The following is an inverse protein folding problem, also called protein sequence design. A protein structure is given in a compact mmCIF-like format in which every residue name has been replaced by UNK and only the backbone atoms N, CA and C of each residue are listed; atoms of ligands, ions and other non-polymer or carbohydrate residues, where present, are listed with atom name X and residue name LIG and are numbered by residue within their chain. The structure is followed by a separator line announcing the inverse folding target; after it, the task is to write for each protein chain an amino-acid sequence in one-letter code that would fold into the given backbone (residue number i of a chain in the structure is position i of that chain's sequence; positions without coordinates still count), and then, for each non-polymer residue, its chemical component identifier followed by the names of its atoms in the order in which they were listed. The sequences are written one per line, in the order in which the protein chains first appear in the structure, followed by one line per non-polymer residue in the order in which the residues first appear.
data_IF_656253437265
#
_entry.id   IF_656253437265
#
_cell.length_a   1.000
_cell.length_b   1.000
_cell.length_c   1.000
_cell.angle_alpha   90.00
_cell.angle_beta   90.00
_cell.angle_gamma   90.00
#
_symmetry.space_group_name_H-M   'P 1'
#
loop_
_entity.id
_entity.type
_entity.pdbx_description
1 polymer ?
#
# COMPACT_ATOMS: atom_id res chain seq x y z
N UNK A 1 0.01 26.77 -18.94
CA UNK A 1 0.81 27.31 -17.32
C UNK A 1 0.52 26.46 -16.04
N UNK A 2 1.94 25.63 -15.61
CA UNK A 2 2.19 24.82 -14.75
C UNK A 2 1.71 25.37 -13.32
N UNK A 3 0.97 25.04 -12.55
CA UNK A 3 0.66 25.96 -11.36
C UNK A 3 1.88 26.36 -10.48
N UNK A 4 3.14 25.27 -10.47
CA UNK A 4 4.72 25.90 -10.42
C UNK A 4 5.28 26.80 -10.34
N UNK A 5 4.81 27.67 -11.70
CA UNK A 5 4.69 28.90 -12.17
C UNK A 5 4.11 30.05 -11.73
N UNK A 6 2.80 30.12 -10.73
CA UNK A 6 2.34 30.65 -10.31
C UNK A 6 2.31 31.01 -8.32
N UNK A 7 3.33 32.07 -8.42
CA UNK A 7 3.35 32.00 -6.89
C UNK A 7 2.56 32.13 -6.03
N UNK A 8 0.60 32.80 -6.42
CA UNK A 8 -0.24 33.12 -6.22
C UNK A 8 -1.16 32.14 -5.87
N UNK A 9 -1.08 30.67 -6.87
CA UNK A 9 -1.84 30.08 -6.92
C UNK A 9 -1.23 29.24 -5.55
N UNK A 10 0.05 29.18 -5.29
CA UNK A 10 0.86 28.21 -4.19
C UNK A 10 0.47 29.00 -2.72
N UNK A 11 0.62 30.55 -3.00
CA UNK A 11 -0.26 31.02 -1.67
C UNK A 11 -1.53 30.76 -1.28
N UNK A 12 -2.78 30.91 -2.14
CA UNK A 12 -3.95 30.50 -2.01
C UNK A 12 -4.13 29.06 -1.59
N UNK A 13 -3.18 27.71 -2.08
CA UNK A 13 -3.24 26.35 -1.33
C UNK A 13 -3.16 25.98 0.33
N UNK A 14 -1.80 26.77 0.25
CA UNK A 14 -1.03 27.37 1.75
C UNK A 14 -2.28 27.68 2.69
N UNK A 15 -3.15 28.81 2.05
CA UNK A 15 -4.55 29.55 2.96
C UNK A 15 -5.28 28.45 2.92
N UNK A 16 -6.08 27.48 2.24
CA UNK A 16 -6.73 26.65 2.12
C UNK A 16 -6.56 25.26 3.57
N UNK A 17 -5.08 24.82 4.05
CA UNK A 17 -4.56 24.24 4.56
C UNK A 17 -4.36 25.06 5.91
N UNK A 18 -5.21 25.94 6.40
CA UNK A 18 -4.81 26.73 7.60
C UNK A 18 -6.47 27.41 8.08
N UNK A 19 -7.15 26.44 7.50
CA UNK A 19 -8.80 26.96 7.64
C UNK A 19 -8.79 26.16 9.06
N UNK A 20 -9.20 26.56 9.96
CA UNK A 20 -9.98 26.82 11.24
C UNK A 20 -11.43 26.38 11.94
N UNK A 21 -11.74 25.97 10.31
CA UNK A 21 -13.07 24.75 10.61
C UNK A 21 -13.13 24.00 9.33
N UNK A 22 -12.93 23.10 9.85
CA UNK A 22 -13.01 21.77 8.80
C UNK A 22 -11.81 21.93 7.77
N UNK A 23 -10.65 22.08 8.56
CA UNK A 23 -9.21 21.81 7.40
C UNK A 23 -9.10 20.59 6.63
N UNK A 24 -8.81 21.40 5.32
CA UNK A 24 -8.49 20.23 4.52
C UNK A 24 -7.81 19.00 4.50
N UNK A 25 -8.15 17.99 4.98
CA UNK A 25 -7.32 16.90 4.72
C UNK A 25 -6.48 16.63 3.21
N UNK A 26 -5.30 17.03 3.53
CA UNK A 26 -4.36 17.40 2.16
C UNK A 26 -3.47 16.27 2.12
N UNK A 27 -3.34 15.31 3.17
CA UNK A 27 -2.12 13.93 3.43
C UNK A 27 -2.77 13.52 1.99
N UNK A 28 -3.68 12.96 1.38
CA UNK A 28 -4.31 11.76 0.61
C UNK A 28 -3.27 12.34 -0.86
N UNK A 29 -3.07 13.94 -0.89
CA UNK A 29 -2.30 14.80 -2.23
C UNK A 29 -0.96 14.96 -1.68
N UNK A 30 -0.37 14.42 -0.85
CA UNK A 30 0.90 14.83 0.04
C UNK A 30 1.96 14.44 -1.67
N UNK A 31 1.40 13.46 -2.57
CA UNK A 31 2.75 13.65 -3.82
C UNK A 31 3.19 15.00 -4.97
N UNK A 32 1.97 15.82 -4.84
CA UNK A 32 1.34 16.74 -5.33
C UNK A 32 1.96 17.87 -4.44
N UNK A 33 1.54 18.20 -3.53
CA UNK A 33 2.08 19.11 -2.51
C UNK A 33 3.60 18.92 -2.31
N UNK A 34 4.23 18.05 -2.29
CA UNK A 34 5.73 17.82 -2.13
C UNK A 34 5.98 18.29 -3.41
N UNK A 35 5.75 18.21 -4.79
CA UNK A 35 5.69 18.36 -6.17
C UNK A 35 5.88 20.09 -6.09
N UNK A 36 4.94 20.78 -5.44
CA UNK A 36 4.30 22.33 -5.41
C UNK A 36 5.12 22.99 -4.08
N UNK A 37 5.96 22.31 -3.59
CA UNK A 37 6.42 22.78 -2.55
C UNK A 37 5.89 23.58 -1.48
N UNK A 38 4.39 23.04 -1.08
CA UNK A 38 3.64 23.31 -0.23
C UNK A 38 3.76 22.32 1.26
N UNK A 39 4.46 21.23 0.98
CA UNK A 39 4.84 20.45 2.08
C UNK A 39 5.82 20.38 2.11
N UNK A 40 6.67 19.86 3.23
CA UNK A 40 7.90 19.53 3.19
C UNK A 40 8.20 18.10 3.30
N UNK A 41 9.77 17.12 3.05
CA UNK A 41 9.28 15.38 3.05
C UNK A 41 9.15 14.97 4.69
N UNK A 42 9.47 16.12 5.71
CA UNK A 42 9.78 15.82 7.07
C UNK A 42 8.34 15.67 7.64
N UNK A 43 7.33 17.07 7.39
CA UNK A 43 5.90 17.04 7.40
C UNK A 43 5.03 16.32 6.71
N UNK A 44 5.43 15.65 5.68
CA UNK A 44 4.74 14.55 4.98
C UNK A 44 4.86 13.38 5.28
N UNK A 45 6.50 13.23 6.05
CA UNK A 45 6.56 11.70 6.30
C UNK A 45 6.20 11.44 7.69
N UNK A 46 5.83 12.78 8.44
CA UNK A 46 5.52 12.96 10.08
C UNK A 46 3.65 12.72 9.94
N UNK A 47 3.06 13.44 9.06
CA UNK A 47 1.49 12.63 8.69
C UNK A 47 1.23 11.54 7.56
N UNK A 48 2.17 10.84 7.51
CA UNK A 48 2.10 9.04 7.11
C UNK A 48 1.79 8.16 7.78
N UNK A 49 2.90 8.85 9.02
CA UNK A 49 3.31 7.95 10.85
C UNK A 49 2.30 7.95 11.08
N UNK A 50 0.75 9.48 11.32
CA UNK A 50 -0.21 9.56 12.24
C UNK A 50 -1.41 9.07 11.50
N UNK A 51 -0.98 8.98 9.85
CA UNK A 51 -2.27 8.07 9.43
C UNK A 51 -2.13 6.76 9.64
N UNK A 52 -0.66 5.80 9.18
CA UNK A 52 -0.37 4.89 9.48
C UNK A 52 -0.84 4.11 11.62
N UNK A 53 -0.70 4.89 12.25
CA UNK A 53 -0.78 4.73 13.54
C UNK A 53 -2.34 5.13 13.99
N UNK A 54 -2.75 5.95 12.99
CA UNK A 54 -4.74 5.97 13.80
C UNK A 54 -5.58 4.96 13.46
N UNK A 55 -6.08 4.99 14.93
CA UNK A 55 -7.39 4.13 14.88
C UNK A 55 -8.30 4.66 13.77
N UNK A 56 -8.73 6.24 13.81
CA UNK A 56 -9.87 6.08 12.33
C UNK A 56 -9.84 5.90 11.57
N UNK A 57 -11.29 5.46 11.08
CA UNK A 57 -11.46 4.96 10.00
C UNK A 57 -11.06 6.16 8.97
N UNK A 58 -11.49 6.96 9.11
CA UNK A 58 -11.16 8.08 8.14
C UNK A 58 -9.50 8.49 7.75
N UNK A 59 -9.16 7.98 8.70
CA UNK A 59 -7.36 8.45 8.36
C UNK A 59 -6.92 7.18 7.45
N UNK A 60 -7.69 6.29 7.37
CA UNK A 60 -7.63 4.63 7.02
C UNK A 60 -8.02 5.21 5.58
N UNK A 61 -8.51 5.41 5.31
CA UNK A 61 -9.27 6.37 3.86
C UNK A 61 -8.33 7.50 3.21
N UNK A 62 -8.04 8.21 4.00
CA UNK A 62 -7.17 9.07 4.01
C UNK A 62 -5.62 8.66 3.23
N UNK A 63 -5.11 7.27 4.21
CA UNK A 63 -4.01 6.97 3.78
C UNK A 63 -4.30 5.96 2.79
N UNK A 64 -5.28 5.57 2.61
CA UNK A 64 -5.75 4.85 1.22
C UNK A 64 -5.60 5.63 0.28
N UNK A 65 -6.25 6.59 0.24
CA UNK A 65 -5.93 7.77 -0.86
C UNK A 65 -4.48 8.09 -1.01
N UNK A 66 -3.84 8.18 -0.62
CA UNK A 66 -2.02 8.88 -0.58
C UNK A 66 -1.51 7.16 -1.31
N UNK A 67 -1.79 5.95 -0.64
CA UNK A 67 -1.19 5.05 -1.16
C UNK A 67 -1.32 4.98 -2.84
N UNK A 68 -2.80 4.94 -3.18
CA UNK A 68 -3.13 5.30 -4.63
C UNK A 68 -2.96 6.06 -5.26
N UNK A 69 -2.64 7.39 -4.89
CA UNK A 69 -2.03 8.47 -5.37
C UNK A 69 -0.85 8.21 -5.94
N UNK A 70 0.19 7.78 -4.46
CA UNK A 70 1.80 7.15 -5.00
C UNK A 70 1.87 6.42 -5.78
N UNK A 71 1.12 5.27 -6.01
CA UNK A 71 0.69 3.92 -7.14
C UNK A 71 0.80 4.85 -8.07
N UNK A 72 -0.38 5.81 -8.78
CA UNK A 72 -0.79 6.27 -10.01
C UNK A 72 0.02 7.16 -10.35
N UNK A 73 0.57 8.25 -9.66
CA UNK A 73 1.46 9.11 -9.80
C UNK A 73 3.14 8.21 -10.59
N UNK A 74 3.30 6.92 -10.73
CA UNK A 74 4.67 6.84 -11.25
C UNK A 74 5.91 7.19 -9.99
N UNK A 75 5.70 7.93 -9.08
CA UNK A 75 6.68 8.52 -7.95
C UNK A 75 6.25 9.58 -7.22
N UNK A 76 6.65 9.79 -6.22
CA UNK A 76 6.59 10.86 -5.38
C UNK A 76 7.32 11.16 -5.02
N UNK A 77 8.28 12.27 -4.45
CA UNK A 77 9.89 12.93 -3.86
C UNK A 77 10.38 12.07 -3.53
N UNK A 78 11.75 11.04 -4.09
CA UNK A 78 12.47 10.35 -3.62
C UNK A 78 12.95 10.00 -2.04
N UNK A 79 13.04 11.10 -1.32
CA UNK A 79 13.41 10.97 -0.43
C UNK A 79 12.01 11.00 0.61
N UNK A 80 10.50 11.38 0.25
CA UNK A 80 9.51 10.91 0.66
C UNK A 80 9.23 9.55 0.14
N UNK A 81 9.33 8.64 -0.73
CA UNK A 81 9.62 7.66 -1.10
C UNK A 81 9.83 6.60 -0.96
N UNK A 82 11.51 7.39 -0.40
CA UNK A 82 11.93 6.18 0.43
C UNK A 82 12.17 5.91 2.15
N UNK A 83 11.54 6.90 2.38
CA UNK A 83 10.92 6.76 4.21
C UNK A 83 9.70 6.33 4.44
N UNK A 84 8.48 6.10 2.72
CA UNK A 84 7.38 5.17 2.56
C UNK A 84 7.78 3.94 3.11
N UNK A 85 8.60 3.14 1.82
CA UNK A 85 8.79 2.16 2.05
C UNK A 85 8.72 1.03 3.45
N UNK A 86 9.63 1.41 4.24
CA UNK A 86 10.11 1.15 5.45
C UNK A 86 8.86 1.08 6.08
N UNK A 87 8.15 1.99 6.41
CA UNK A 87 6.66 2.02 7.28
C UNK A 87 5.90 1.31 6.74
N UNK A 88 5.43 1.21 5.79
CA UNK A 88 4.41 0.31 4.63
C UNK A 88 4.85 -1.32 4.89
N UNK A 89 6.17 -1.15 4.74
CA UNK A 89 6.65 -2.81 5.45
C UNK A 89 6.34 -2.79 6.94
N UNK A 90 6.33 -2.08 7.51
CA UNK A 90 6.18 -2.47 9.22
C UNK A 90 4.97 -2.42 9.16
N UNK A 91 4.08 -1.76 8.76
CA UNK A 91 2.59 -2.15 8.75
C UNK A 91 2.48 -4.10 8.88
N UNK A 92 2.84 -4.14 7.84
CA UNK A 92 2.69 -5.84 7.58
C UNK A 92 3.02 -6.73 9.28
N UNK A 93 4.59 -6.26 9.18
CA UNK A 93 5.47 -6.87 10.40
C UNK A 93 4.30 -6.29 11.21
N UNK A 94 4.31 -5.48 11.79
CA UNK A 94 3.06 -5.30 13.29
C UNK A 94 2.02 -5.71 13.09
N UNK A 95 0.87 -6.34 11.90
CA UNK A 95 -0.23 -6.71 11.56
C UNK A 95 -1.23 -5.32 12.28
N UNK A 96 -0.67 -4.19 11.78
CA UNK A 96 -1.44 -2.64 12.17
C UNK A 96 -2.78 -3.31 12.20
N UNK A 97 -4.09 -3.49 12.75
CA UNK A 97 -5.20 -3.55 12.03
C UNK A 97 -5.81 -2.81 11.22
N UNK A 98 -6.05 -1.35 11.25
CA UNK A 98 -6.62 -0.48 10.35
C UNK A 98 -5.60 -0.16 9.18
N UNK A 99 -4.54 0.10 9.31
CA UNK A 99 -4.02 -0.07 8.12
C UNK A 99 -3.45 -0.99 7.01
N UNK A 100 -3.52 -2.22 7.33
CA UNK A 100 -3.06 -3.21 6.74
C UNK A 100 -3.38 -3.54 5.45
N UNK A 101 -4.55 -3.82 5.58
CA UNK A 101 -5.30 -4.09 4.21
C UNK A 101 -5.11 -3.08 2.76
N UNK A 102 -4.90 -2.01 3.03
CA UNK A 102 -4.34 -0.82 2.21
C UNK A 102 -2.86 -0.88 1.84
N UNK A 103 -2.03 -1.31 3.18
CA UNK A 103 -0.50 -1.60 3.23
C UNK A 103 -0.62 -2.86 2.19
N UNK A 104 -1.43 -4.21 1.88
CA UNK A 104 -0.79 -5.17 1.77
C UNK A 104 -1.71 -5.19 -0.11
N UNK A 105 -2.49 -4.50 -0.29
CA UNK A 105 -2.85 -4.16 -1.55
C UNK A 105 -2.05 -3.27 -2.09
N UNK A 106 -1.60 -2.03 -1.67
CA UNK A 106 -0.83 -1.32 -2.05
C UNK A 106 0.64 -1.85 -2.40
N UNK A 107 1.41 -2.73 -1.83
CA UNK A 107 2.45 -3.34 -2.27
C UNK A 107 2.37 -4.90 -3.06
N UNK A 108 1.15 -5.32 -2.88
CA UNK A 108 0.96 -6.32 -3.73
C UNK A 108 0.65 -5.56 -5.51
N UNK A 109 -0.06 -4.49 -5.10
CA UNK A 109 0.05 -4.04 -6.76
C UNK A 109 1.00 -3.40 -7.21
N UNK A 110 1.98 -2.34 -6.12
CA UNK A 110 3.47 -2.25 -6.72
C UNK A 110 4.15 -3.37 -7.07
N UNK A 111 4.58 -4.32 -6.24
CA UNK A 111 5.47 -5.30 -6.70
C UNK A 111 5.00 -6.03 -7.82
N UNK A 112 3.74 -5.98 -8.53
CA UNK A 112 3.21 -6.73 -9.37
C UNK A 112 3.75 -5.93 -10.68
N UNK A 113 3.20 -4.45 -10.61
CA UNK A 113 3.37 -3.43 -11.86
C UNK A 113 4.84 -2.80 -11.83
N UNK A 114 5.18 -2.54 -11.01
CA UNK A 114 6.92 -1.93 -10.59
C UNK A 114 7.58 -2.75 -9.58
N UNK A 115 8.01 -3.45 -9.52
CA UNK A 115 9.21 -4.35 -9.45
C UNK A 115 10.02 -3.71 -8.80
N UNK A 116 10.71 -3.17 -9.60
CA UNK A 116 11.65 -2.09 -9.10
C UNK A 116 11.77 -0.65 -8.52
N UNK A 117 10.62 -0.40 -8.59
CA UNK A 117 10.35 0.63 -7.55
C UNK A 117 10.28 0.37 -6.09
N UNK A 118 10.13 -0.94 -5.78
CA UNK A 118 9.88 -1.42 -4.27
C UNK A 118 11.20 -2.24 -4.13
N UNK A 119 11.99 -1.22 -2.82
CA UNK A 119 13.72 -2.00 -2.56
C UNK A 119 14.00 -3.05 -2.08
N UNK A 120 14.75 -3.65 -2.69
CA UNK A 120 14.66 -4.77 -2.10
C UNK A 120 14.93 -4.95 -0.70
N UNK A 121 15.56 -4.10 -0.03
CA UNK A 121 15.93 -4.12 1.58
C UNK A 121 14.65 -3.88 2.55
N UNK A 122 13.51 -4.17 2.03
CA UNK A 122 12.37 -4.39 2.60
C UNK A 122 11.44 -6.09 2.54
N UNK A 123 12.54 -6.62 1.79
CA UNK A 123 11.97 -8.11 1.74
C UNK A 123 11.53 -9.07 2.58
N UNK A 124 12.90 -8.87 3.99
CA UNK A 124 12.90 -9.50 4.94
C UNK A 124 12.01 -9.45 5.87
N UNK A 125 11.35 -8.09 6.04
CA UNK A 125 10.71 -7.18 6.80
C UNK A 125 9.33 -7.68 6.20
N UNK A 126 9.15 -7.87 4.99
CA UNK A 126 7.83 -8.48 3.85
C UNK A 126 7.52 -9.83 4.53
N UNK A 127 9.04 -10.50 4.73
CA UNK A 127 8.63 -12.25 4.80
C UNK A 127 8.42 -12.45 5.92
N UNK A 128 8.92 -11.93 7.21
CA UNK A 128 8.24 -12.08 8.26
C UNK A 128 6.80 -11.82 8.41
N UNK A 129 6.80 -10.35 7.97
CA UNK A 129 5.06 -10.46 8.34
C UNK A 129 4.37 -11.32 7.98
N UNK A 130 4.44 -11.69 6.72
CA UNK A 130 3.83 -12.60 5.59
C UNK A 130 3.75 -13.95 6.31
N UNK A 131 4.80 -13.95 6.90
CA UNK A 131 4.76 -16.03 7.51
C UNK A 131 3.76 -15.49 8.81
N UNK A 132 3.94 -14.41 9.67
CA UNK A 132 2.99 -14.69 10.55
C UNK A 132 1.64 -14.38 10.35
N UNK A 133 1.27 -13.64 9.38
CA UNK A 133 0.06 -13.67 9.01
C UNK A 133 -0.14 -14.77 8.25
N UNK A 134 0.07 -15.65 7.76
CA UNK A 134 -0.13 -17.15 7.11
C UNK A 134 -0.36 -17.95 8.08
N UNK A 135 0.29 -17.73 9.78
CA UNK A 135 -0.10 -18.60 10.71
C UNK A 135 -1.15 -18.54 11.44
N UNK A 136 -0.83 -17.12 11.52
CA UNK A 136 -2.86 -16.50 12.44
C UNK A 136 -3.96 -16.62 12.04
N UNK A 137 -3.68 -16.90 10.64
CA UNK A 137 -5.13 -16.95 9.60
C UNK A 137 -5.35 -18.79 9.47
N UNK A 138 -4.41 -19.61 10.15
CA UNK A 138 -4.39 -20.97 9.67
C UNK A 138 -5.93 -21.32 10.38
N UNK A 139 -6.89 -21.95 9.26
CA UNK A 139 -7.74 -22.60 9.19
C UNK A 139 -8.52 -23.18 10.70
N UNK A 140 -7.61 -23.76 11.58
CA UNK A 140 -7.39 -24.14 12.53
C UNK A 140 -7.39 -23.91 13.85
N UNK A 141 -6.99 -22.45 13.78
CA UNK A 141 -6.66 -21.55 14.78
C UNK A 141 -8.00 -20.61 15.26
N UNK A 142 -7.64 -20.45 16.66
CA UNK A 142 -8.86 -19.23 16.78
C UNK A 142 -9.16 -17.76 16.25
N UNK A 143 -10.35 -18.28 15.35
CA UNK A 143 -10.19 -16.53 14.23
C UNK A 143 -10.56 -14.97 15.47
N UNK A 144 -11.28 -15.59 16.24
CA UNK A 144 -12.09 -14.35 17.66
C UNK A 144 -10.68 -13.83 17.86
N UNK A 145 -9.69 -14.03 17.50
CA UNK A 145 -8.59 -13.38 18.55
C UNK A 145 -7.66 -12.19 17.49
N UNK A 146 -8.46 -12.28 16.32
CA UNK A 146 -7.73 -11.34 15.35
C UNK A 146 -8.47 -9.64 15.27
N UNK A 147 -7.29 -8.80 15.22
CA UNK A 147 -8.19 -7.57 14.81
C UNK A 147 -8.08 -6.75 13.56
N UNK A 148 -8.17 -7.56 12.63
CA UNK A 148 -8.24 -7.33 11.48
C UNK A 148 -8.77 -8.80 10.51
N UNK A 149 -9.01 -8.53 9.14
CA UNK A 149 -10.21 -9.57 8.56
C UNK A 149 -8.92 -10.26 8.48
N UNK A 150 -9.28 -11.89 7.91
CA UNK A 150 -8.12 -12.83 7.82
C UNK A 150 -8.71 -13.44 6.78
N UNK A 151 -9.89 -13.08 5.99
CA UNK A 151 -10.17 -13.85 4.59
C UNK A 151 -9.61 -12.46 3.85
N UNK A 152 -9.33 -11.15 3.84
CA UNK A 152 -8.67 -10.35 2.97
C UNK A 152 -7.27 -10.37 3.24
N UNK A 153 -6.72 -10.57 4.29
CA UNK A 153 -5.51 -10.41 4.76
C UNK A 153 -4.65 -11.71 4.09
N UNK A 154 -5.39 -12.68 3.76
CA UNK A 154 -5.26 -14.06 3.12
C UNK A 154 -4.84 -14.00 1.58
N UNK A 155 -6.32 -13.09 0.96
CA UNK A 155 -6.11 -12.55 -0.43
C UNK A 155 -5.02 -11.45 -0.74
N UNK A 156 -4.63 -10.72 0.33
CA UNK A 156 -4.08 -9.68 -0.33
C UNK A 156 -2.77 -10.36 -0.31
N UNK A 157 -2.53 -10.98 0.98
CA UNK A 157 -0.91 -11.65 0.85
C UNK A 157 -0.78 -12.44 0.15
N UNK A 158 -1.43 -13.43 -0.09
CA UNK A 158 -1.62 -14.67 -1.21
C UNK A 158 -0.89 -13.21 -2.86
N UNK A 159 -2.12 -12.47 -3.04
CA UNK A 159 -1.22 -11.49 -4.14
C UNK A 159 -0.07 -11.11 -3.71
N UNK A 160 0.26 -10.69 -2.74
CA UNK A 160 1.85 -9.92 -2.73
C UNK A 160 2.59 -11.00 -2.84
N UNK A 161 2.91 -12.47 -2.19
CA UNK A 161 3.76 -13.54 -1.96
C UNK A 161 3.73 -13.83 -3.76
N UNK A 162 2.35 -14.13 -4.40
CA UNK A 162 2.52 -14.25 -5.85
C UNK A 162 3.24 -13.30 -6.36
N UNK A 163 3.36 -12.31 -6.30
CA UNK A 163 4.06 -11.19 -6.94
C UNK A 163 5.34 -11.25 -6.50
N UNK A 164 5.84 -11.12 -5.40
CA UNK A 164 7.19 -11.39 -4.89
C UNK A 164 8.11 -12.73 -5.51
N UNK A 165 7.65 -13.92 -5.64
CA UNK A 165 7.55 -15.05 -6.53
C UNK A 165 7.76 -14.68 -7.70
N UNK A 166 7.37 -14.12 -8.60
CA UNK A 166 7.33 -14.00 -10.10
C UNK A 166 8.48 -13.36 -10.39
N UNK A 167 9.09 -12.06 -9.11
CA UNK A 167 9.85 -11.54 -9.23
C UNK A 167 11.13 -12.13 -8.36
N UNK A 168 11.10 -13.20 -7.66
CA UNK A 168 12.19 -14.05 -7.49
C UNK A 168 13.14 -13.10 -5.58
N UNK A 169 11.70 -12.13 -5.58
CA UNK A 169 12.09 -11.77 -4.06
C UNK A 169 11.25 -12.02 -2.93
N UNK A 170 12.17 -11.80 -1.92
CA UNK A 170 11.51 -12.63 -0.25
C UNK A 170 12.25 -13.57 0.25
N UNK A 171 11.81 -14.29 0.86
CA UNK A 171 12.46 -15.88 1.64
C UNK A 171 12.16 -16.71 0.66
N UNK A 172 12.64 -17.80 0.32
CA UNK A 172 12.30 -18.74 -0.66
C UNK A 172 11.05 -19.95 0.63
N UNK A 173 11.73 -19.94 1.77
CA UNK A 173 10.49 -20.76 2.55
C UNK A 173 9.83 -20.03 2.91
N UNK A 174 9.64 -18.87 2.73
CA UNK A 174 8.30 -18.06 2.88
C UNK A 174 7.38 -18.45 2.01
N UNK A 175 7.66 -18.07 0.66
CA UNK A 175 6.87 -18.43 -0.81
C UNK A 175 6.66 -19.84 -0.37
N UNK A 176 7.33 -20.28 -0.30
CA UNK A 176 7.28 -22.15 -0.61
C UNK A 176 6.07 -22.65 0.16
N UNK A 177 5.72 -22.14 1.79
CA UNK A 177 4.58 -22.27 2.89
C UNK A 177 3.53 -21.66 2.18
N UNK A 178 3.80 -20.04 1.65
CA UNK A 178 2.27 -19.55 1.29
C UNK A 178 2.03 -20.76 -0.47
N UNK A 179 2.72 -21.18 -1.12
CA UNK A 179 2.19 -21.88 -2.16
C UNK A 179 2.06 -22.69 -1.69
N UNK A 180 2.03 -23.89 -0.51
CA UNK A 180 1.43 -24.85 -0.30
C UNK A 180 0.30 -24.27 0.32
N UNK A 181 0.40 -23.51 0.82
CA UNK A 181 -1.33 -22.97 1.72
C UNK A 181 -2.46 -22.65 1.00
N UNK A 182 -2.30 -21.93 -0.35
CA UNK A 182 -2.77 -21.80 -1.19
C UNK A 182 -3.60 -22.36 -2.03
N UNK A 183 -2.34 -23.82 -2.15
CA UNK A 183 -2.91 -24.92 -3.06
C UNK A 183 -3.97 -25.91 -2.09
N UNK A 184 -3.96 -26.09 -0.65
CA UNK A 184 -4.49 -26.81 0.04
C UNK A 184 -5.62 -26.42 0.42
N UNK A 185 -5.79 -24.42 0.77
CA UNK A 185 -6.81 -24.08 0.96
C UNK A 185 -8.41 -23.96 0.55
N UNK A 186 -8.86 -24.44 1.30
CA UNK A 186 -10.47 -24.90 1.00
C UNK A 186 -11.21 -23.68 0.63
N UNK A 187 -10.49 -22.71 0.54
CA UNK A 187 -11.26 -21.08 0.61
C UNK A 187 -11.04 -20.50 -1.29
N UNK A 188 -11.47 -20.16 -1.63
CA UNK A 188 -10.87 -19.83 -2.86
C UNK A 188 -10.48 -18.48 -3.25
N UNK A 189 -10.78 -17.67 -2.00
CA UNK A 189 -10.24 -16.52 -1.88
C UNK A 189 -8.20 -16.41 -2.10
N UNK A 190 -7.59 -17.52 -1.54
CA UNK A 190 -5.92 -17.21 -2.01
C UNK A 190 -5.84 -17.48 -3.34
N UNK A 191 -6.83 -18.57 -3.83
CA UNK A 191 -6.71 -18.63 -5.52
C UNK A 191 -6.64 -17.76 -5.79
N UNK A 192 -7.76 -17.00 -5.83
CA UNK A 192 -8.15 -15.62 -6.20
C UNK A 192 -7.07 -14.57 -6.30
N UNK A 193 -6.65 -14.62 -5.07
CA UNK A 193 -5.59 -13.18 -4.41
C UNK A 193 -4.28 -13.98 -6.07
N UNK A 194 -3.88 -14.99 -5.64
CA UNK A 194 -3.13 -15.63 -6.64
C UNK A 194 -3.14 -15.10 -8.09
N UNK A 195 -4.19 -15.37 -8.42
CA UNK A 195 -4.84 -15.07 -10.02
C UNK A 195 -4.72 -13.85 -10.20
N UNK A 196 -4.89 -12.77 -9.40
CA UNK A 196 -4.60 -11.62 -9.81
C UNK A 196 -3.63 -11.22 -9.54
N UNK A 197 -2.47 -11.64 -9.09
CA UNK A 197 -0.86 -11.28 -8.75
C UNK A 197 -1.08 -11.67 -10.79
N UNK A 198 -1.55 -12.28 -11.21
CA UNK A 198 -1.37 -12.78 -13.06
C UNK A 198 -1.70 -12.26 -13.72
N UNK A 199 -2.91 -11.43 -13.74
CA UNK A 199 -3.88 -10.66 -14.38
C UNK A 199 -2.81 -9.76 -14.89
N UNK A 200 -2.77 -9.40 -15.80
CA UNK A 200 -1.78 -8.63 -16.76
C UNK A 200 -3.54 -7.51 -16.82
N UNK A 201 -3.29 -6.44 -16.54
CA UNK A 201 -4.72 -5.30 -16.95
C UNK A 201 -4.06 -4.93 -18.61
N UNK A 202 -5.00 -5.36 -19.47
CA UNK A 202 -5.06 -5.02 -20.50
C UNK A 202 -5.44 -3.01 -20.86
N UNK A 203 -4.32 -2.64 -20.69
CA UNK A 203 -4.51 -1.29 -21.00
C UNK A 203 -4.91 -0.67 -22.72
N UNK A 204 -6.08 -0.44 -23.17
CA UNK A 204 -6.72 0.24 -24.03
C UNK A 204 -6.75 -0.86 -25.20
N UNK A 205 -8.25 -1.28 -25.39
CA UNK A 205 -8.83 -2.06 -26.49
C UNK A 205 -9.87 -0.63 -26.98
N UNK A 206 -9.90 0.29 -28.31
CA UNK A 206 -10.31 1.12 -28.85
C UNK A 206 -11.81 0.79 -28.79
N UNK A 207 -12.85 1.21 -28.23
CA UNK A 207 -14.18 1.36 -28.88
C UNK A 207 -14.54 2.70 -29.41
N UNK A 208 -14.28 3.39 -30.81
CA UNK A 208 -14.64 3.52 -31.39
C UNK A 208 -14.91 2.73 -32.51
N UNK A 209 -15.80 1.80 -32.56
CA UNK A 209 -16.33 1.19 -34.19
C UNK A 209 -17.73 2.10 -34.49
N UNK A 210 -17.73 2.82 -35.26
CA UNK A 210 -18.78 3.09 -36.32
C UNK A 210 -19.67 3.42 -35.85
#
# INVERSE_FOLDING_TARGET
MRAKSSPAATKKLRSLATLAQYPLRLEGAYPCLLDLGIVTVDAATKGLRALIGSGDETDVLVLSALLDQIFWSKGCDADFEAALWPEIAQVVVVRAPSPLMSALRFLASAMRKEPARVPAKIDDVLSIGLARILEETEMTGPAEQLRYDPFLARYFGAALVSAMDRNNRGDPAMRAAWSKAIESDPLPDTRRGRASAFREHKVGGDANED
#
